data_IF_793022758321
#
_entry.id   IF_793022758321
#
_cell.length_a   1.000
_cell.length_b   1.000
_cell.length_c   1.000
_cell.angle_alpha   90.00
_cell.angle_beta   90.00
_cell.angle_gamma   90.00
#
_symmetry.space_group_name_H-M   'P 1'
#
loop_
_entity.id
_entity.type
_entity.pdbx_description
1 polymer ?
#
# COMPACT_ATOMS: atom_id res chain seq x y z
N UNK A 1 -2.43 7.93 -16.38
CA UNK A 1 -3.49 7.29 -16.36
C UNK A 1 -2.55 6.44 -15.05
N UNK A 2 -3.05 6.43 -14.26
CA UNK A 2 -2.68 5.12 -12.77
C UNK A 2 -3.23 3.86 -13.00
N UNK A 3 -2.40 2.92 -13.04
CA UNK A 3 -2.74 1.50 -13.70
C UNK A 3 -3.90 0.65 -12.07
N UNK A 4 -4.84 0.18 -12.02
CA UNK A 4 -5.63 -0.21 -10.64
C UNK A 4 -4.21 -1.25 -10.87
N UNK A 5 -3.85 -1.83 -11.03
CA UNK A 5 -2.64 -3.29 -10.98
C UNK A 5 -1.42 -3.03 -10.38
N UNK A 6 -1.09 -0.87 -10.07
CA UNK A 6 -0.18 -1.03 -9.86
C UNK A 6 -0.22 -0.39 -7.74
N UNK A 7 -1.67 -0.23 -7.16
CA UNK A 7 -1.70 -0.55 -6.19
C UNK A 7 -2.21 -1.65 -5.12
N UNK A 8 -1.45 -1.83 -4.15
CA UNK A 8 -1.58 -3.07 -3.25
C UNK A 8 -2.94 -3.11 -2.86
N UNK A 9 -3.50 -4.22 -2.76
CA UNK A 9 -4.31 -4.11 -2.36
C UNK A 9 -4.85 -4.55 -0.79
N UNK A 10 -3.84 -4.86 -0.12
CA UNK A 10 -3.76 -4.88 0.88
C UNK A 10 -3.64 -3.09 1.48
N UNK A 11 -2.54 -2.61 1.19
CA UNK A 11 -2.39 -1.79 2.03
C UNK A 11 -2.86 0.05 1.36
N UNK A 12 -2.96 -0.28 0.33
CA UNK A 12 -3.70 0.72 -0.79
C UNK A 12 -2.27 1.84 -1.28
N UNK A 13 -0.98 0.87 -0.78
CA UNK A 13 0.37 1.85 -1.34
C UNK A 13 0.03 1.87 -2.94
N UNK A 14 0.32 2.60 -4.01
CA UNK A 14 0.53 2.84 -5.43
C UNK A 14 2.13 2.53 -5.79
N UNK A 15 2.45 1.58 -6.46
CA UNK A 15 3.78 1.42 -6.79
C UNK A 15 4.62 2.53 -7.52
N UNK A 16 5.97 3.22 -6.72
CA UNK A 16 6.46 4.47 -7.33
C UNK A 16 7.22 4.21 -8.00
N UNK A 17 8.08 3.13 -8.15
CA UNK A 17 8.84 2.40 -9.01
C UNK A 17 10.27 2.95 -7.83
N UNK A 18 9.69 3.23 -6.74
CA UNK A 18 11.04 4.06 -5.77
C UNK A 18 11.10 3.09 -4.52
N UNK A 19 12.32 2.74 -3.99
CA UNK A 19 12.87 2.31 -2.49
C UNK A 19 13.39 2.92 -1.62
N UNK A 20 13.29 4.42 -1.95
CA UNK A 20 14.00 5.24 -0.99
C UNK A 20 12.99 5.71 0.04
N UNK A 21 13.45 5.40 1.24
CA UNK A 21 12.75 5.54 2.28
C UNK A 21 12.13 6.99 3.05
N UNK A 22 12.78 7.69 2.56
CA UNK A 22 12.49 9.44 2.97
C UNK A 22 12.25 10.30 1.74
N UNK A 23 12.24 9.65 -0.07
CA UNK A 23 11.76 10.58 -0.67
C UNK A 23 10.19 10.21 -0.73
N UNK A 24 9.49 11.65 -1.31
CA UNK A 24 8.45 11.85 -1.27
C UNK A 24 8.08 10.91 -2.69
N UNK A 25 7.10 10.14 -2.49
CA UNK A 25 6.90 9.34 -3.21
C UNK A 25 5.24 10.36 -4.07
N UNK A 26 5.69 10.33 -4.95
CA UNK A 26 4.35 11.39 -6.00
C UNK A 26 2.93 10.63 -6.27
N UNK A 27 2.85 9.66 -6.47
CA UNK A 27 1.29 9.37 -5.96
C UNK A 27 0.71 9.05 -4.50
N UNK A 28 1.20 8.56 -3.53
CA UNK A 28 0.73 8.43 -2.23
C UNK A 28 1.10 9.56 -1.79
N UNK A 29 1.86 10.68 -1.87
CA UNK A 29 2.06 11.55 -0.85
C UNK A 29 2.55 11.69 0.02
N UNK A 30 3.19 10.38 0.54
CA UNK A 30 3.63 9.87 1.84
C UNK A 30 4.87 9.66 1.18
N UNK A 31 5.94 9.44 2.21
CA UNK A 31 7.27 8.94 1.79
C UNK A 31 7.38 7.54 2.24
N UNK A 32 7.96 6.88 1.87
CA UNK A 32 7.60 4.83 2.02
C UNK A 32 8.17 4.80 3.46
N UNK A 33 8.78 5.16 4.10
CA UNK A 33 8.86 5.46 5.89
C UNK A 33 7.33 5.42 6.75
N UNK A 34 6.84 6.77 6.17
CA UNK A 34 6.01 7.19 6.53
C UNK A 34 4.30 6.13 6.30
N UNK A 35 4.49 5.45 4.85
CA UNK A 35 3.91 4.35 4.50
C UNK A 35 3.49 3.09 5.53
N UNK A 36 4.94 3.23 6.05
CA UNK A 36 5.11 1.89 6.95
C UNK A 36 4.65 1.95 8.14
N UNK A 37 4.90 3.48 8.75
CA UNK A 37 4.46 3.45 9.88
C UNK A 37 2.64 3.86 10.41
N UNK A 38 2.33 4.00 9.01
CA UNK A 38 0.51 4.40 8.99
C UNK A 38 0.00 2.85 8.60
N UNK A 39 1.20 1.63 8.19
CA UNK A 39 0.33 0.34 7.69
C UNK A 39 0.49 -0.28 9.15
N UNK A 40 1.59 -0.07 9.83
CA UNK A 40 1.71 -0.48 11.39
C UNK A 40 0.68 -0.38 12.37
N UNK A 41 0.44 1.49 11.75
CA UNK A 41 -1.04 1.69 13.31
C UNK A 41 -2.21 1.58 12.35
N UNK A 42 -2.53 1.32 11.12
CA UNK A 42 -3.83 1.78 10.73
C UNK A 42 -3.95 0.61 10.43
N UNK A 43 -3.24 -0.10 9.40
CA UNK A 43 -3.24 -1.65 8.17
C UNK A 43 -3.72 -0.89 6.78
N UNK A 44 -3.37 0.25 6.66
CA UNK A 44 -3.51 1.26 5.28
C UNK A 44 -2.29 1.69 5.91
N UNK A 45 -2.42 2.24 3.95
CA UNK A 45 -1.08 3.83 3.89
C UNK A 45 -1.53 4.91 4.73
N UNK A 46 -3.04 5.68 4.54
CA UNK A 46 -3.94 6.64 5.16
C UNK A 46 -5.09 5.97 5.25
N UNK A 47 -5.70 6.52 6.37
CA UNK A 47 -6.68 6.35 7.41
C UNK A 47 -8.23 5.81 6.70
N UNK A 48 -8.32 7.10 5.41
CA UNK A 48 -9.89 7.22 4.43
C UNK A 48 -9.67 5.64 4.32
N UNK A 49 -8.79 4.89 3.42
CA UNK A 49 -8.92 3.42 3.49
C UNK A 49 -9.08 2.36 4.29
N UNK A 50 -9.37 2.92 5.36
CA UNK A 50 -9.78 1.44 6.20
C UNK A 50 -11.33 1.23 6.00
N UNK A 51 -12.09 2.10 5.39
CA UNK A 51 -13.58 1.57 4.60
C UNK A 51 -13.64 0.67 3.66
N UNK A 52 -12.63 0.62 2.88
CA UNK A 52 -12.43 0.23 1.29
C UNK A 52 -11.42 -0.90 1.61
N UNK A 53 -10.79 -1.46 2.46
CA UNK A 53 -9.97 -2.99 2.48
C UNK A 53 -11.14 -3.61 2.85
N UNK A 54 -10.87 -4.99 1.92
CA UNK A 54 -11.77 -6.09 2.14
C UNK A 54 -11.24 -6.80 3.61
N UNK A 55 -12.11 -7.25 4.06
CA UNK A 55 -11.80 -7.73 5.93
C UNK A 55 -10.55 -9.29 5.55
N UNK A 56 -10.49 -10.31 4.51
CA UNK A 56 -10.06 -11.25 4.61
C UNK A 56 -8.56 -10.82 3.63
N UNK A 57 -7.87 -9.78 3.30
CA UNK A 57 -7.38 -9.03 2.59
C UNK A 57 -5.79 -9.75 2.99
N UNK A 58 -5.41 -9.89 4.35
CA UNK A 58 -4.17 -10.20 4.63
C UNK A 58 -4.19 -11.70 4.10
N UNK A 59 -5.49 -12.49 4.35
CA UNK A 59 -4.97 -14.08 4.13
C UNK A 59 -5.08 -14.32 2.20
N UNK A 60 -6.16 -13.54 1.87
CA UNK A 60 -6.38 -13.26 0.21
C UNK A 60 -5.14 -12.78 -0.19
N UNK A 61 -3.75 -12.11 0.24
CA UNK A 61 -3.07 -12.01 -0.84
C UNK A 61 -1.28 -11.46 -0.04
N UNK A 62 -1.50 -12.56 0.79
CA UNK A 62 -0.40 -13.48 1.19
C UNK A 62 0.62 -13.33 0.24
N UNK A 63 1.91 -13.09 0.44
CA UNK A 63 3.06 -13.27 0.10
C UNK A 63 3.46 -14.84 -0.45
N UNK A 64 2.96 -15.06 -1.98
CA UNK A 64 3.69 -16.40 -2.14
C UNK A 64 2.35 -17.43 -2.91
N UNK A 65 1.13 -16.19 -2.83
CA UNK A 65 -0.03 -16.87 -3.71
C UNK A 65 -0.19 -16.70 -4.52
N UNK A 66 0.29 -15.41 -5.12
CA UNK A 66 -0.11 -14.56 -6.30
C UNK A 66 1.20 -14.28 -7.18
N UNK A 67 2.40 -14.82 -6.44
CA UNK A 67 3.56 -14.93 -7.46
C UNK A 67 3.12 -16.10 -8.30
N UNK A 68 2.58 -15.71 -9.64
CA UNK A 68 3.06 -16.41 -10.96
C UNK A 68 4.22 -16.31 -11.50
#
# INVERSE_FOLDING_TARGET
MVREHDICKVCFWEDDGGSDLDRLSGPNHLTLRQGREHFEKFGVVEERFQKAVHPDRMIQFEKGKYLR
#
